data_IF_577734101632
#
_entry.id   IF_577734101632
#
_cell.length_a   1.000
_cell.length_b   1.000
_cell.length_c   1.000
_cell.angle_alpha   90.00
_cell.angle_beta   90.00
_cell.angle_gamma   90.00
#
_symmetry.space_group_name_H-M   'P 1'
#
loop_
_entity.id
_entity.type
_entity.pdbx_description
1 polymer ?
#
# COMPACT_ATOMS: atom_id res chain seq x y z
N UNK A 1 6.07 4.80 18.64
CA UNK A 1 5.26 4.62 17.70
C UNK A 1 4.84 2.81 16.78
N UNK A 2 3.65 3.30 17.09
CA UNK A 2 3.30 1.65 16.25
C UNK A 2 2.84 2.15 15.09
N UNK A 3 2.94 1.21 14.37
CA UNK A 3 2.56 0.87 12.49
C UNK A 3 1.97 -0.10 12.66
N UNK A 4 0.69 -0.18 11.54
CA UNK A 4 0.20 -0.97 10.92
C UNK A 4 0.42 -1.33 9.22
N UNK A 5 1.08 -2.44 9.21
CA UNK A 5 1.47 -2.11 7.68
C UNK A 5 -0.22 -3.19 7.24
N UNK A 6 -1.23 -2.50 6.05
CA UNK A 6 -2.14 -2.98 5.82
C UNK A 6 -1.77 -3.39 4.48
N UNK A 7 -2.00 -4.48 3.88
CA UNK A 7 -1.97 -5.00 2.68
C UNK A 7 -3.09 -5.68 2.12
N UNK A 8 -4.02 -5.18 1.25
CA UNK A 8 -4.88 -6.46 0.37
C UNK A 8 -4.40 -7.30 -0.26
N UNK A 9 -4.70 -8.83 -0.44
CA UNK A 9 -4.14 -9.15 -1.53
C UNK A 9 -5.10 -10.29 -2.12
N UNK A 10 -4.87 -10.95 -3.60
CA UNK A 10 -5.56 -11.50 -4.34
C UNK A 10 -5.19 -12.68 -5.05
N UNK A 11 -5.16 -13.75 -5.06
CA UNK A 11 -4.55 -14.65 -5.91
C UNK A 11 -2.66 -14.24 -6.26
N UNK A 12 -2.14 -13.63 -5.24
CA UNK A 12 -0.62 -13.19 -5.60
C UNK A 12 0.62 -14.15 -4.81
N UNK A 13 0.22 -15.47 -4.53
CA UNK A 13 0.89 -16.06 -3.56
C UNK A 13 2.73 -16.54 -3.47
N UNK A 14 3.14 -16.57 -5.03
CA UNK A 14 4.78 -16.38 -5.14
C UNK A 14 5.44 -14.97 -4.61
N UNK A 15 4.63 -13.79 -5.15
CA UNK A 15 5.72 -12.51 -4.99
C UNK A 15 4.82 -11.89 -3.22
N UNK A 16 3.86 -12.11 -3.02
CA UNK A 16 3.44 -12.40 -1.40
C UNK A 16 4.16 -12.82 -0.41
N UNK A 17 4.79 -14.21 -0.66
CA UNK A 17 5.67 -14.50 0.08
C UNK A 17 7.15 -13.33 0.54
N UNK A 18 7.35 -14.00 -0.66
CA UNK A 18 8.99 -12.17 -0.52
C UNK A 18 8.64 -11.35 -0.34
N UNK A 19 7.41 -10.49 -0.49
CA UNK A 19 6.93 -9.52 0.74
C UNK A 19 6.70 -9.51 1.95
N UNK A 20 6.48 -10.34 2.47
CA UNK A 20 6.07 -10.85 4.11
C UNK A 20 7.44 -11.26 4.36
N UNK A 21 8.41 -11.90 3.84
CA UNK A 21 9.94 -12.14 4.28
C UNK A 21 10.58 -10.74 4.22
N UNK A 22 10.43 -10.25 3.39
CA UNK A 22 11.08 -8.78 3.49
C UNK A 22 10.67 -7.47 4.85
N UNK A 23 8.98 -8.06 5.28
CA UNK A 23 8.50 -7.28 6.09
C UNK A 23 9.01 -7.38 7.80
N UNK A 24 9.20 -9.14 7.89
CA UNK A 24 9.83 -9.60 9.17
C UNK A 24 10.95 -9.38 9.22
N UNK A 25 12.40 -8.43 8.57
CA UNK A 25 13.68 -8.14 8.27
C UNK A 25 13.61 -6.88 8.75
N UNK A 26 12.76 -6.30 9.58
CA UNK A 26 12.53 -4.21 9.78
C UNK A 26 13.38 -4.09 10.76
N UNK A 27 13.99 -2.90 10.52
CA UNK A 27 14.84 -2.04 12.23
C UNK A 27 13.78 -1.61 12.64
N UNK A 28 13.71 -2.05 14.04
CA UNK A 28 12.94 -1.45 15.13
C UNK A 28 14.04 -0.72 15.54
N UNK A 29 13.89 0.61 15.66
CA UNK A 29 14.81 1.96 16.42
C UNK A 29 14.05 2.76 16.51
N UNK A 30 13.73 3.75 17.87
CA UNK A 30 13.15 5.19 17.85
C UNK A 30 12.89 5.96 16.58
N UNK A 31 12.00 6.29 16.38
CA UNK A 31 10.57 6.25 17.17
C UNK A 31 9.91 5.13 16.77
N UNK A 32 10.30 3.97 16.01
CA UNK A 32 9.64 2.57 16.17
C UNK A 32 9.79 1.92 16.69
N UNK A 33 8.61 1.78 17.49
CA UNK A 33 9.07 0.83 18.79
C UNK A 33 8.19 -0.52 18.22
N UNK A 34 6.92 -0.56 17.67
CA UNK A 34 6.84 -1.94 16.77
C UNK A 34 5.65 -1.73 16.07
N UNK A 35 6.05 -2.82 15.05
CA UNK A 35 4.85 -3.20 13.86
C UNK A 35 3.70 -4.22 14.23
N UNK A 36 3.08 -4.27 13.56
CA UNK A 36 2.30 -5.43 12.84
C UNK A 36 2.35 -5.51 11.40
N UNK A 37 1.63 -6.45 10.55
CA UNK A 37 0.84 -6.42 9.33
C UNK A 37 -0.44 -7.52 9.29
N UNK A 38 -1.26 -6.23 8.75
CA UNK A 38 -2.77 -6.66 8.63
C UNK A 38 -2.53 -7.34 6.88
N UNK A 39 -2.82 -8.27 6.37
CA UNK A 39 -3.00 -8.58 5.49
C UNK A 39 -4.27 -9.30 5.17
N UNK A 40 -5.03 -8.74 4.43
CA UNK A 40 -6.20 -8.90 3.84
C UNK A 40 -6.78 -9.78 2.75
N UNK A 41 -6.95 -10.83 2.74
CA UNK A 41 -6.95 -11.92 1.92
C UNK A 41 -8.42 -10.91 1.16
N UNK A 42 -8.72 -11.11 0.08
CA UNK A 42 -9.69 -10.78 -0.56
C UNK A 42 -10.68 -11.69 -1.41
N UNK A 43 -10.57 -12.79 -0.70
CA UNK A 43 -11.43 -14.27 -1.38
C UNK A 43 -10.48 -14.76 -2.19
N UNK A 44 -8.79 -14.93 -2.04
CA UNK A 44 -7.85 -16.02 -3.14
C UNK A 44 -8.39 -17.53 -3.25
N UNK A 45 -8.43 -17.28 -4.09
CA UNK A 45 -8.96 -19.05 -5.19
C UNK A 45 -7.41 -20.08 -5.41
N UNK A 46 -6.51 -19.44 -4.89
CA UNK A 46 -5.23 -19.95 -4.83
C UNK A 46 -4.43 -20.63 -3.67
N UNK A 47 -3.68 -20.97 -3.68
CA UNK A 47 -3.25 -21.83 -2.42
C UNK A 47 -2.49 -20.46 -1.08
N UNK A 48 -2.58 -19.49 -1.43
CA UNK A 48 -2.08 -18.36 -0.54
C UNK A 48 -3.06 -18.47 0.77
N UNK A 49 -4.52 -18.99 0.74
CA UNK A 49 -4.74 -18.98 2.37
C UNK A 49 -4.16 -20.17 3.08
N UNK A 50 -4.29 -21.60 2.21
CA UNK A 50 -3.40 -22.79 2.53
C UNK A 50 -1.95 -22.73 3.05
N UNK A 51 -1.10 -21.66 1.84
CA UNK A 51 0.44 -21.54 2.67
C UNK A 51 0.47 -20.68 4.15
N UNK A 52 -0.33 -19.38 4.11
CA UNK A 52 -0.41 -18.49 5.13
C UNK A 52 -0.88 -19.38 6.22
N UNK A 53 -1.69 -20.51 6.30
CA UNK A 53 -2.15 -20.98 7.94
C UNK A 53 -0.88 -22.05 8.21
N UNK A 54 -0.19 -22.48 7.35
CA UNK A 54 0.98 -23.66 7.27
C UNK A 54 1.93 -23.09 7.41
N UNK A 55 2.53 -21.72 7.08
CA UNK A 55 3.78 -21.02 7.54
C UNK A 55 3.31 -19.74 9.09
N UNK A 56 2.29 -20.06 9.62
CA UNK A 56 1.57 -18.51 10.31
C UNK A 56 2.86 -18.45 11.30
N UNK A 57 3.67 -19.45 12.27
CA UNK A 57 4.55 -19.38 13.16
C UNK A 57 6.09 -18.61 12.62
N UNK A 58 6.06 -18.64 10.97
CA UNK A 58 6.84 -18.08 10.56
C UNK A 58 7.19 -16.26 10.69
N UNK A 59 5.65 -16.20 10.59
CA UNK A 59 5.33 -14.40 10.54
C UNK A 59 4.78 -14.13 11.94
N UNK A 60 5.54 -13.57 13.13
CA UNK A 60 5.05 -13.18 14.10
C UNK A 60 4.17 -12.25 14.62
N UNK A 61 4.50 -11.10 13.12
CA UNK A 61 4.07 -9.86 12.88
C UNK A 61 2.83 -9.88 12.34
N UNK A 62 2.16 -10.84 11.64
CA UNK A 62 1.13 -11.10 10.62
C UNK A 62 -0.25 -11.44 11.18
N UNK A 63 -0.94 -10.80 11.03
CA UNK A 63 -2.53 -11.01 11.14
C UNK A 63 -3.36 -11.27 9.84
N UNK A 64 -3.67 -12.30 9.33
CA UNK A 64 -4.54 -12.18 8.34
C UNK A 64 -5.96 -12.32 8.45
N UNK A 65 -6.61 -11.66 7.96
CA UNK A 65 -8.02 -11.05 7.60
C UNK A 65 -8.88 -12.00 6.69
N UNK A 66 -9.49 -12.27 6.21
CA UNK A 66 -10.57 -13.02 5.25
C UNK A 66 -11.69 -12.18 5.25
N UNK A 67 -11.45 -12.03 3.56
CA UNK A 67 -12.95 -11.48 3.04
C UNK A 67 -13.76 -12.11 2.56
N UNK A 68 -14.83 -12.28 1.91
CA UNK A 68 -15.13 -11.88 0.31
C UNK A 68 -14.78 -10.89 -0.55
N UNK A 69 -15.03 -11.48 -1.76
CA UNK A 69 -14.36 -10.74 -2.85
C UNK A 69 -14.95 -9.17 -2.79
N UNK A 70 -14.50 -8.27 -2.78
CA UNK A 70 -14.72 -7.24 -2.30
C UNK A 70 -13.99 -5.49 -3.19
N UNK A 71 -13.00 -5.66 -3.30
CA UNK A 71 -12.24 -5.12 -4.66
C UNK A 71 -10.65 -3.99 -3.49
N UNK A 72 -9.91 -3.43 -4.09
CA UNK A 72 -8.63 -3.09 -3.28
C UNK A 72 -9.31 -2.19 -2.05
N UNK A 73 -10.46 -1.27 -2.67
CA UNK A 73 -10.96 -0.36 -1.01
C UNK A 73 -11.52 -0.74 -0.35
N UNK A 74 -12.29 -1.85 -0.37
CA UNK A 74 -13.36 -2.44 1.11
C UNK A 74 -12.02 -3.35 1.74
N UNK A 75 -11.02 -3.88 0.80
CA UNK A 75 -10.09 -4.45 1.69
C UNK A 75 -9.15 -3.66 2.15
N UNK A 76 -8.63 -2.58 1.56
CA UNK A 76 -7.61 -1.34 2.67
C UNK A 76 -8.99 -1.05 3.70
N UNK A 77 -9.75 -0.33 3.92
CA UNK A 77 -10.82 -0.46 4.34
C UNK A 77 -10.91 -1.49 5.55
N UNK A 78 -11.03 -2.73 5.20
CA UNK A 78 -10.95 -3.56 6.00
C UNK A 78 -10.10 -3.67 7.39
N UNK A 79 -8.96 -3.66 6.25
CA UNK A 79 -7.57 -3.15 7.36
C UNK A 79 -6.63 -2.86 8.11
N UNK A 80 -7.79 -1.38 7.55
CA UNK A 80 -7.60 0.10 8.85
C UNK A 80 -8.61 -0.24 9.72
N UNK A 81 -9.72 -1.25 9.93
CA UNK A 81 -10.52 -1.35 11.08
C UNK A 81 -10.23 -2.09 11.80
N UNK A 82 -9.14 -3.19 11.29
CA UNK A 82 -8.57 -4.01 12.02
C UNK A 82 -7.45 -3.73 12.92
N UNK A 83 -6.85 -2.57 11.97
CA UNK A 83 -5.37 -2.29 12.62
C UNK A 83 -5.25 -1.64 13.86
N UNK A 84 -3.83 -2.06 14.89
CA UNK A 84 -3.90 -1.60 15.78
C UNK A 84 -2.96 -0.32 16.01
N UNK A 85 -2.11 0.16 15.22
CA UNK A 85 -0.95 1.03 15.28
C UNK A 85 -1.45 2.15 15.10
N UNK A 86 -0.89 3.48 15.49
CA UNK A 86 -1.23 4.69 15.37
C UNK A 86 -1.09 5.30 14.03
N UNK A 87 -0.61 4.76 13.59
CA UNK A 87 0.09 4.75 11.68
C UNK A 87 -0.22 3.71 10.79
N UNK A 88 -1.25 3.80 10.00
CA UNK A 88 -1.44 2.96 8.66
C UNK A 88 -0.28 3.50 7.80
N UNK A 89 0.72 1.92 7.65
CA UNK A 89 1.21 2.16 6.14
C UNK A 89 0.57 1.20 5.05
N UNK A 90 0.23 1.05 4.19
CA UNK A 90 -0.57 0.67 2.69
C UNK A 90 1.01 0.11 2.02
N UNK A 91 0.62 -0.57 1.64
CA UNK A 91 1.30 -1.20 0.47
C UNK A 91 0.93 -2.44 -0.41
N UNK A 92 0.86 -2.73 -1.14
CA UNK A 92 0.43 -3.70 -2.64
C UNK A 92 1.22 -5.28 -1.89
N UNK A 93 0.49 -5.96 -2.51
CA UNK A 93 1.12 -7.62 -2.12
C UNK A 93 2.34 -7.85 -2.78
N UNK A 94 2.76 -7.41 -3.74
CA UNK A 94 4.16 -7.35 -4.70
C UNK A 94 4.58 -6.22 -4.29
N UNK A 95 5.50 -6.21 -2.97
CA UNK A 95 6.18 -4.51 -2.76
C UNK A 95 7.00 -5.37 -2.01
N UNK A 96 8.44 -5.72 -2.28
CA UNK A 96 9.59 -5.86 -1.60
C UNK A 96 9.90 -4.77 -1.11
N UNK A 97 9.78 -4.90 0.28
CA UNK A 97 10.20 -4.06 0.97
C UNK A 97 11.65 -3.87 1.74
N UNK A 98 13.00 -2.70 2.03
CA UNK A 98 14.42 -2.85 2.17
C UNK A 98 14.31 -2.42 3.74
N UNK A 99 15.27 -3.21 4.22
CA UNK A 99 14.70 -3.66 5.99
C UNK A 99 14.66 -2.16 6.73
N UNK A 100 15.09 -0.69 6.22
CA UNK A 100 14.87 0.62 6.82
C UNK A 100 13.13 1.13 6.37
N UNK A 101 12.57 0.33 5.65
CA UNK A 101 11.51 0.83 4.95
C UNK A 101 10.48 1.18 6.12
N UNK A 102 10.09 0.52 7.10
CA UNK A 102 8.99 1.35 8.53
C UNK A 102 10.06 1.98 8.75
N UNK A 103 10.48 1.76 9.23
CA UNK A 103 11.70 3.36 10.33
C UNK A 103 11.94 4.37 9.43
N UNK A 104 12.12 4.23 8.41
CA UNK A 104 12.14 5.42 7.14
C UNK A 104 10.96 6.67 7.39
N UNK A 105 9.67 5.87 7.30
CA UNK A 105 8.18 6.46 7.35
C UNK A 105 8.17 6.80 8.83
N UNK A 106 9.08 6.04 9.96
CA UNK A 106 8.13 6.78 11.34
C UNK A 106 9.16 8.04 11.53
N UNK A 107 10.50 7.53 11.02
CA UNK A 107 11.21 8.98 11.18
C UNK A 107 10.65 10.23 10.35
N UNK A 108 10.45 10.07 9.22
CA UNK A 108 10.12 11.24 8.05
C UNK A 108 8.88 12.11 9.00
N UNK A 109 7.49 10.86 9.61
CA UNK A 109 6.35 11.18 9.98
C UNK A 109 7.03 12.33 11.29
N UNK A 110 7.30 11.86 12.38
CA UNK A 110 7.92 12.37 13.80
C UNK A 110 8.70 13.66 13.41
N UNK A 111 9.53 13.90 12.05
CA UNK A 111 10.09 14.91 11.93
C UNK A 111 9.15 15.63 11.30
N UNK A 112 8.01 15.54 10.46
CA UNK A 112 7.18 16.74 10.02
C UNK A 112 6.24 16.61 11.19
N UNK A 113 5.79 16.07 11.91
CA UNK A 113 4.83 16.50 13.09
C UNK A 113 5.92 17.27 13.84
N UNK A 114 6.96 17.06 14.59
CA UNK A 114 7.93 17.95 15.67
C UNK A 114 7.71 19.62 14.45
N UNK A 115 8.30 19.41 13.56
CA UNK A 115 8.31 20.78 12.92
C UNK A 115 7.59 21.46 12.84
N UNK A 116 6.14 21.22 12.49
CA UNK A 116 4.67 21.76 11.96
C UNK A 116 3.60 21.82 13.54
N UNK A 117 4.12 21.22 14.46
CA UNK A 117 3.32 20.85 15.55
C UNK A 117 1.73 20.22 15.35
N UNK A 118 1.81 19.82 14.25
CA UNK A 118 0.91 18.82 13.79
C UNK A 118 1.15 17.75 13.34
N UNK A 119 -0.17 16.78 12.72
CA UNK A 119 -0.33 15.51 12.58
C UNK A 119 -0.70 15.46 10.70
N UNK A 120 -1.05 16.55 10.06
CA UNK A 120 -1.99 16.83 8.66
C UNK A 120 -0.87 16.47 7.75
N UNK A 121 -0.26 15.81 7.55
CA UNK A 121 0.79 14.91 6.43
C UNK A 121 0.77 13.53 6.33
N UNK A 122 1.21 12.93 5.16
CA UNK A 122 1.48 11.59 5.10
C UNK A 122 3.12 11.39 4.29
N UNK A 123 3.21 10.66 4.01
CA UNK A 123 4.87 10.21 4.10
C UNK A 123 4.63 9.51 2.68
N UNK A 124 5.62 9.66 0.87
CA UNK A 124 5.11 8.95 0.66
C UNK A 124 6.73 8.30 0.20
N UNK A 125 7.12 6.95 -0.39
CA UNK A 125 8.47 6.56 -0.36
C UNK A 125 8.81 5.95 -1.96
N UNK A 126 9.70 5.30 -2.28
CA UNK A 126 9.97 5.41 -3.17
C UNK A 126 9.51 3.77 -3.95
N UNK A 127 9.20 3.73 -4.92
CA UNK A 127 8.23 2.84 -5.16
C UNK A 127 9.77 2.19 -6.63
N UNK A 128 10.14 1.14 -7.00
CA UNK A 128 10.87 1.29 -8.07
C UNK A 128 10.51 -0.13 -8.69
N UNK A 129 10.38 0.32 -9.56
CA UNK A 129 9.88 -1.21 -10.26
C UNK A 129 10.75 -2.05 -11.17
N UNK A 130 10.47 -3.50 -10.81
CA UNK A 130 11.70 -4.69 -10.85
C UNK A 130 10.66 -5.74 -11.74
N UNK A 131 11.12 -6.47 -12.85
CA UNK A 131 11.03 -8.04 -13.19
C UNK A 131 12.19 -8.97 -12.53
N UNK A 132 12.78 -8.70 -11.97
CA UNK A 132 13.80 -9.46 -11.07
C UNK A 132 12.91 -10.29 -9.90
N UNK A 133 12.31 -11.11 -10.34
CA UNK A 133 11.87 -11.90 -9.48
C UNK A 133 12.62 -12.77 -8.68
N UNK A 134 13.68 -13.21 -8.60
CA UNK A 134 15.15 -13.74 -8.01
C UNK A 134 15.55 -12.80 -6.86
N UNK A 135 15.74 -11.98 -7.20
CA UNK A 135 16.29 -10.36 -6.66
C UNK A 135 15.53 -8.95 -6.91
N UNK A 136 13.88 -9.38 -6.22
CA UNK A 136 13.41 -7.77 -6.55
C UNK A 136 14.60 -6.70 -5.93
N UNK A 137 15.01 -6.64 -5.19
CA UNK A 137 16.02 -5.55 -4.58
C UNK A 137 17.29 -4.75 -4.89
N UNK A 138 17.68 -5.72 -5.82
CA UNK A 138 18.81 -5.66 -6.63
C UNK A 138 18.74 -4.90 -7.89
N UNK A 139 17.25 -4.16 -8.43
CA UNK A 139 17.46 -3.24 -9.13
C UNK A 139 17.39 -1.55 -9.06
N UNK A 140 18.80 -0.91 -9.70
CA UNK A 140 18.47 0.30 -9.44
C UNK A 140 17.30 1.27 -9.45
N UNK A 141 17.34 2.51 -8.48
CA UNK A 141 16.32 3.37 -9.39
C UNK A 141 16.02 4.23 -10.93
N UNK A 142 15.15 3.90 -11.61
CA UNK A 142 14.92 4.54 -12.85
C UNK A 142 14.25 6.04 -12.54
N UNK A 143 14.61 6.98 -13.54
CA UNK A 143 13.54 7.81 -13.55
C UNK A 143 12.09 7.60 -13.92
N UNK A 144 11.88 6.14 -14.69
CA UNK A 144 10.78 6.12 -14.79
C UNK A 144 9.74 6.01 -13.78
N UNK A 145 10.09 5.52 -12.27
CA UNK A 145 9.63 5.25 -11.14
C UNK A 145 9.43 6.04 -10.39
N UNK A 146 9.01 7.28 -10.98
CA UNK A 146 8.93 8.74 -10.07
C UNK A 146 7.24 8.81 -10.73
N UNK A 147 6.11 9.06 -9.96
CA UNK A 147 4.93 8.94 -9.15
C UNK A 147 4.52 10.32 -9.14
N UNK A 148 3.52 10.96 -9.86
CA UNK A 148 3.01 12.02 -10.12
C UNK A 148 1.67 12.03 -8.85
N UNK A 149 1.08 10.80 -8.98
CA UNK A 149 -0.40 10.54 -7.90
C UNK A 149 0.64 11.48 -6.93
N UNK A 150 -0.62 12.28 -5.62
CA UNK A 150 -0.44 12.68 -4.73
C UNK A 150 -0.80 11.71 -3.99
N UNK A 151 -1.52 10.71 -3.87
CA UNK A 151 -1.68 9.85 -2.51
C UNK A 151 -1.61 8.52 -3.55
N UNK A 152 -0.72 7.93 -3.21
CA UNK A 152 -0.91 6.28 -4.06
C UNK A 152 -0.43 4.97 -2.79
N UNK A 153 -1.31 4.23 -2.96
CA UNK A 153 -1.65 3.34 -1.94
C UNK A 153 -0.29 2.12 -1.69
N UNK A 154 0.41 2.18 -2.99
CA UNK A 154 1.86 1.38 -3.21
C UNK A 154 2.67 1.56 -2.30
N UNK A 155 2.96 3.12 -1.56
CA UNK A 155 3.56 2.85 -0.54
C UNK A 155 3.55 4.00 0.21
N UNK A 156 2.97 4.60 0.83
CA UNK A 156 2.27 5.51 2.23
C UNK A 156 2.10 4.98 3.38
N UNK A 157 2.63 6.28 4.42
CA UNK A 157 2.11 5.68 5.62
C UNK A 157 2.03 7.26 6.36
N UNK A 158 0.41 7.24 6.66
CA UNK A 158 -0.50 7.93 7.23
C UNK A 158 -1.09 7.96 8.65
N UNK A 159 -1.42 8.88 9.79
CA UNK A 159 -1.65 8.84 10.82
C UNK A 159 -3.16 8.27 10.52
N UNK A 160 -3.28 7.48 11.35
CA UNK A 160 -4.62 6.73 11.71
C UNK A 160 -5.95 7.51 12.10
N UNK A 161 -5.69 8.20 13.00
CA UNK A 161 -7.10 9.10 12.91
C UNK A 161 -7.06 10.35 11.85
N UNK A 162 -6.33 10.59 11.30
CA UNK A 162 -6.32 11.42 10.47
C UNK A 162 -6.80 10.72 9.09
N UNK A 163 -6.38 9.45 8.63
CA UNK A 163 -7.30 8.80 7.66
C UNK A 163 -8.72 8.30 8.17
N UNK A 164 -9.13 8.30 8.87
CA UNK A 164 -10.13 7.57 9.68
C UNK A 164 -11.00 8.99 9.32
N UNK A 165 -10.86 10.01 9.84
CA UNK A 165 -11.46 11.19 9.73
C UNK A 165 -11.71 11.55 8.20
N UNK A 166 -10.71 11.31 7.35
CA UNK A 166 -11.13 11.44 5.51
C UNK A 166 -12.07 10.48 5.50
N UNK A 167 -12.60 9.87 5.96
CA UNK A 167 -13.88 8.75 5.22
C UNK A 167 -13.35 7.88 5.03
N UNK A 168 -11.90 7.47 4.97
CA UNK A 168 -11.27 6.17 4.13
C UNK A 168 -11.81 5.81 2.80
N UNK A 169 -11.22 4.90 2.39
CA UNK A 169 -11.45 4.72 0.63
C UNK A 169 -12.86 4.70 0.54
N UNK A 170 -13.29 5.14 -0.67
CA UNK A 170 -14.69 5.09 -1.38
C UNK A 170 -15.06 3.42 -1.98
N UNK A 171 -15.75 2.68 -1.15
CA UNK A 171 -15.96 1.54 -1.52
C UNK A 171 -17.01 1.49 -3.20
N UNK A 172 -17.63 2.71 -3.73
CA UNK A 172 -17.92 3.07 -4.83
C UNK A 172 -17.19 2.80 -6.23
N UNK A 173 -15.75 2.98 -5.69
CA UNK A 173 -14.50 2.24 -6.54
C UNK A 173 -14.61 0.59 -6.30
N UNK A 174 -15.39 0.18 -6.66
CA UNK A 174 -15.26 -1.80 -7.07
C UNK A 174 -14.38 -2.28 -7.97
N UNK A 175 -14.44 -1.16 -9.28
CA UNK A 175 -13.10 -2.23 -9.95
C UNK A 175 -11.58 -1.79 -9.94
N UNK A 176 -10.96 -1.62 -10.96
CA UNK A 176 -9.35 -1.41 -10.50
C UNK A 176 -9.06 0.05 -10.65
N UNK A 177 -8.22 0.75 -9.85
CA UNK A 177 -8.05 1.90 -9.95
C UNK A 177 -8.92 3.38 -9.41
N UNK A 178 -8.06 4.25 -9.02
CA UNK A 178 -8.83 5.18 -8.70
C UNK A 178 -8.84 5.88 -7.08
N UNK A 179 -9.58 4.79 -6.86
CA UNK A 179 -9.99 4.39 -5.10
C UNK A 179 -8.82 5.56 -4.61
N UNK A 180 -7.19 5.50 -4.65
CA UNK A 180 -6.61 5.82 -4.04
C UNK A 180 -6.07 7.90 -3.98
N UNK A 181 -6.72 8.03 -5.77
CA UNK A 181 -6.61 9.04 -6.30
C UNK A 181 -7.96 10.27 -5.52
N UNK A 182 -8.58 9.57 -5.70
CA UNK A 182 -10.28 9.80 -4.95
C UNK A 182 -10.14 10.24 -3.55
N UNK A 183 -9.48 8.92 -2.88
CA UNK A 183 -8.79 9.53 -0.91
C UNK A 183 -7.95 10.70 -1.23
N UNK A 184 -6.45 10.80 -1.78
CA UNK A 184 -5.96 11.61 -2.00
C UNK A 184 -6.29 13.03 -2.44
N UNK A 185 -7.44 13.19 -3.08
CA UNK A 185 -8.26 14.08 -3.69
C UNK A 185 -8.89 14.99 -2.46
N UNK A 186 -9.78 14.15 -1.34
CA UNK A 186 -10.43 14.53 -0.20
C UNK A 186 -9.04 15.01 0.88
N UNK A 187 -7.94 14.27 1.12
CA UNK A 187 -6.76 14.45 1.89
C UNK A 187 -6.22 15.93 1.16
N UNK A 188 -6.10 16.18 -0.17
CA UNK A 188 -5.32 17.20 -0.33
C UNK A 188 -6.37 18.52 0.06
N UNK A 189 -8.08 18.80 -0.02
CA UNK A 189 -8.66 19.47 0.02
C UNK A 189 -8.59 19.21 2.04
N UNK A 190 -8.48 18.83 3.07
CA UNK A 190 -8.25 18.61 3.80
C UNK A 190 -7.17 19.57 4.49
N UNK A 191 -5.75 19.67 3.81
CA UNK A 191 -5.38 20.55 3.76
C UNK A 191 -3.79 19.71 4.52
N UNK A 192 -3.78 18.52 3.77
CA UNK A 192 -3.21 17.24 4.02
C UNK A 192 -1.47 17.47 3.40
N UNK A 193 -0.31 17.17 3.83
CA UNK A 193 0.77 17.14 2.90
C UNK A 193 1.15 16.28 2.26
N UNK A 194 2.05 16.02 1.58
CA UNK A 194 2.62 14.84 0.95
C UNK A 194 3.97 15.64 1.55
N UNK A 195 4.91 14.21 2.25
CA UNK A 195 6.28 14.24 2.97
C UNK A 195 6.70 13.30 2.30
N UNK A 196 7.71 14.09 1.10
CA UNK A 196 8.68 12.56 0.49
C UNK A 196 9.05 11.96 1.37
N UNK A 197 9.58 10.44 1.27
CA UNK A 197 10.47 9.80 1.90
C UNK A 197 10.93 8.65 0.86
N UNK A 198 11.90 8.91 -0.08
CA UNK A 198 12.91 8.45 -0.53
C UNK A 198 13.77 6.97 0.10
N UNK A 199 13.96 6.97 1.18
CA UNK A 199 14.64 6.17 2.00
C UNK A 199 13.43 5.15 2.43
N UNK A 200 12.49 4.78 2.16
CA UNK A 200 11.18 4.21 2.50
C UNK A 200 11.01 3.62 1.28
N UNK A 201 12.06 2.69 0.69
CA UNK A 201 12.12 2.12 -0.53
C UNK A 201 11.47 0.51 -1.05
N UNK A 202 10.38 0.49 -1.71
CA UNK A 202 10.08 -0.90 -1.65
C UNK A 202 10.21 -0.61 -3.35
N UNK A 203 10.53 -2.65 -3.67
CA UNK A 203 10.48 -2.79 -5.38
C UNK A 203 9.20 -3.51 -5.56
N UNK A 204 8.74 -2.67 -6.45
CA UNK A 204 7.44 -3.60 -7.30
C UNK A 204 7.56 -3.92 -8.24
N UNK A 205 7.52 -5.57 -7.72
CA UNK A 205 7.44 -6.99 -9.38
C UNK A 205 6.42 -6.67 -9.85
N UNK A 206 6.97 -6.61 -11.27
CA UNK A 206 6.12 -6.63 -12.54
C UNK A 206 6.57 -8.11 -13.23
N UNK A 207 6.31 -8.85 -13.86
CA UNK A 207 6.50 -9.77 -14.65
C UNK A 207 6.76 -9.02 -16.06
N UNK A 208 7.82 -10.02 -16.67
CA UNK A 208 7.59 -9.69 -18.01
C UNK A 208 6.06 -9.22 -19.07
N UNK A 209 6.24 -8.51 -19.38
CA UNK A 209 4.97 -8.25 -21.12
C UNK A 209 5.18 -9.52 -21.39
N UNK A 210 4.00 -9.88 -21.57
CA UNK A 210 3.87 -11.12 -22.75
C UNK A 210 2.84 -10.73 -23.49
N UNK A 211 2.94 -11.61 -24.64
CA UNK A 211 1.22 -11.33 -25.54
C UNK A 211 -0.21 -12.13 -24.81
N UNK A 212 0.10 -13.07 -24.33
CA UNK A 212 -0.97 -13.80 -23.70
C UNK A 212 -1.72 -13.17 -22.52
N UNK A 213 -0.94 -12.05 -22.09
CA UNK A 213 -1.25 -10.93 -21.06
C UNK A 213 -2.62 -9.99 -21.26
N UNK A 214 -2.08 -9.99 -23.09
CA UNK A 214 -2.95 -8.58 -23.77
C UNK A 214 -4.57 -8.42 -23.11
N UNK A 215 -5.38 -9.68 -23.40
CA UNK A 215 -6.60 -9.66 -23.05
C UNK A 215 -6.89 -8.77 -21.55
N UNK A 216 -5.96 -9.69 -20.63
CA UNK A 216 -6.07 -9.05 -19.21
C UNK A 216 -5.65 -7.65 -19.17
N UNK A 217 -4.81 -7.17 -19.72
CA UNK A 217 -4.61 -5.99 -19.63
C UNK A 217 -5.54 -4.53 -20.32
N UNK A 218 -6.24 -5.32 -21.49
CA UNK A 218 -6.99 -4.64 -21.98
C UNK A 218 -8.76 -4.86 -20.79
N UNK A 219 -8.67 -5.23 -20.34
CA UNK A 219 -9.87 -5.64 -19.33
C UNK A 219 -9.30 -4.72 -18.26
N UNK A 220 -8.32 -4.65 -17.62
CA UNK A 220 -7.15 -3.59 -16.73
C UNK A 220 -7.57 -2.17 -17.08
N UNK A 221 -7.58 -1.85 -18.56
CA UNK A 221 -7.89 -0.17 -18.73
C UNK A 221 -9.10 -0.14 -18.97
N UNK A 222 -9.95 -1.16 -18.89
CA UNK A 222 -11.16 -0.85 -19.27
C UNK A 222 -12.01 -0.65 -17.86
N UNK A 223 -11.75 -1.67 -17.18
CA UNK A 223 -11.81 -0.88 -15.62
C UNK A 223 -11.47 0.23 -15.01
N UNK A 224 -10.34 0.46 -15.34
CA UNK A 224 -9.52 2.26 -15.17
C UNK A 224 -10.47 3.09 -15.53
N UNK A 225 -10.84 3.02 -17.00
CA UNK A 225 -11.85 4.04 -17.57
C UNK A 225 -13.22 4.07 -16.59
N UNK A 226 -13.84 3.00 -16.39
CA UNK A 226 -15.00 3.41 -15.66
C UNK A 226 -14.93 3.93 -14.57
N UNK A 227 -13.92 3.71 -13.93
CA UNK A 227 -13.70 4.46 -12.29
C UNK A 227 -12.99 5.54 -12.59
N UNK A 228 -12.15 6.31 -13.78
CA UNK A 228 -12.19 7.52 -14.01
C UNK A 228 -13.39 8.05 -14.21
N UNK A 229 -14.14 7.78 -15.21
CA UNK A 229 -15.53 8.39 -15.08
C UNK A 229 -16.74 8.86 -14.02
N UNK A 230 -16.28 7.81 -13.02
CA UNK A 230 -16.98 7.79 -11.35
C UNK A 230 -16.11 9.19 -10.58
N UNK A 231 -14.68 8.85 -10.91
CA UNK A 231 -13.43 9.76 -10.06
C UNK A 231 -14.09 11.08 -10.39
N UNK A 232 -14.48 11.48 -12.01
CA UNK A 232 -14.97 12.78 -12.78
C UNK A 232 -16.06 13.21 -12.18
N UNK A 233 -17.03 12.86 -12.13
CA UNK A 233 -18.31 13.15 -11.50
C UNK A 233 -18.52 12.97 -10.13
N UNK A 234 -17.77 12.79 -9.52
CA UNK A 234 -17.29 13.20 -7.67
C UNK A 234 -16.66 14.35 -7.63
N UNK A 235 -15.53 14.48 -8.46
CA UNK A 235 -14.52 15.62 -8.63
C UNK A 235 -14.71 16.39 -9.83
N UNK A 236 -15.86 17.19 -10.01
CA UNK A 236 -15.74 17.42 -11.45
C UNK A 236 -14.96 19.00 -11.48
N UNK A 237 -14.17 19.65 -10.96
CA UNK A 237 -13.72 20.70 -10.96
C UNK A 237 -11.56 20.13 -10.73
N UNK A 238 -11.65 19.03 -10.55
CA UNK A 238 -10.16 18.50 -10.44
C UNK A 238 -9.62 18.47 -11.57
N UNK A 239 -8.18 19.05 -11.56
CA UNK A 239 -7.69 19.53 -12.68
C UNK A 239 -5.62 19.09 -12.63
#
# INVERSE_FOLDING_TARGET
MFLSVVIPTYNRLPILRQCLEALERQLLEPPLERYEVVLVDDGSTDDTVHWLDAHATAFPHLRLIRQQHGGPAEGRNRGVQEARGDVIVFIDSDLVVTPSFLISHARALERSWRQRGDRLCFTYGAVINTANFENPTSEPHKPTDLSWAYFATGNVAIDRELLERSGLFDTAFRLYGWEDLELGERLRQMGVRLVRCPEAAGYHWHPALSLDQIPRLIEVERQRARMGLLFYRKHPTWR
#
